data_IF_709417004013
#
_entry.id   IF_709417004013
#
_cell.length_a   1.000
_cell.length_b   1.000
_cell.length_c   1.000
_cell.angle_alpha   90.00
_cell.angle_beta   90.00
_cell.angle_gamma   90.00
#
_symmetry.space_group_name_H-M   'P 1'
#
loop_
_entity.id
_entity.type
_entity.pdbx_description
1 polymer ?
#
# COMPACT_ATOMS: atom_id res chain seq x y z
N UNK A 1 7.54 3.60 -1.24
CA UNK A 1 6.69 3.56 -2.72
C UNK A 1 5.65 4.69 -2.33
N UNK A 2 5.64 5.67 -1.75
CA UNK A 2 5.18 6.55 -1.56
C UNK A 2 5.16 8.29 -1.82
N UNK A 3 6.05 8.07 -3.24
CA UNK A 3 6.95 9.76 -3.29
C UNK A 3 5.55 10.91 -3.36
N UNK A 4 4.59 10.94 -4.28
CA UNK A 4 3.74 12.39 -4.28
C UNK A 4 2.38 12.67 -2.68
N UNK A 5 1.82 10.91 -2.70
CA UNK A 5 0.85 10.98 -1.43
C UNK A 5 1.64 10.74 -0.19
N UNK A 6 3.13 10.56 0.04
CA UNK A 6 3.87 10.42 1.35
C UNK A 6 2.96 11.61 2.31
N UNK A 7 3.01 12.71 2.15
CA UNK A 7 1.85 13.67 3.69
C UNK A 7 0.65 13.01 3.85
N UNK A 8 -0.58 12.62 2.56
CA UNK A 8 -0.97 12.29 3.07
C UNK A 8 -1.31 10.37 3.76
N UNK A 9 -0.43 9.83 3.22
CA UNK A 9 -0.35 8.33 3.52
C UNK A 9 0.45 8.72 5.04
N UNK A 10 0.73 9.50 5.88
CA UNK A 10 1.36 9.60 6.44
C UNK A 10 0.40 10.37 7.58
N UNK A 11 -0.72 10.69 7.44
CA UNK A 11 -1.66 11.11 8.31
C UNK A 11 -2.73 10.51 8.49
N UNK A 12 -2.98 9.11 7.03
CA UNK A 12 -4.08 8.41 7.09
C UNK A 12 -2.88 7.37 8.47
N UNK A 13 -2.12 6.90 8.30
CA UNK A 13 -1.07 6.02 8.83
C UNK A 13 -1.53 6.55 10.36
N UNK A 14 -1.13 7.76 10.92
CA UNK A 14 -1.08 8.33 11.68
C UNK A 14 -2.29 8.04 12.62
N UNK A 15 -3.52 8.59 11.97
CA UNK A 15 -5.13 8.15 12.41
C UNK A 15 -4.93 6.62 12.59
N UNK A 16 -4.49 5.68 11.85
CA UNK A 16 -4.72 4.03 11.82
C UNK A 16 -4.35 3.98 13.39
N UNK A 17 -3.44 4.55 14.11
CA UNK A 17 -2.29 4.14 15.03
C UNK A 17 -3.02 4.63 16.44
N UNK A 18 -3.97 5.62 16.06
CA UNK A 18 -4.28 7.08 17.80
C UNK A 18 -5.63 7.04 17.33
N UNK A 19 -6.08 7.01 16.18
CA UNK A 19 -7.96 6.90 16.26
C UNK A 19 -8.56 8.26 16.45
N UNK A 20 -7.62 9.43 16.14
CA UNK A 20 -7.72 11.13 16.84
C UNK A 20 -8.14 11.61 15.38
N UNK A 21 -9.75 12.08 15.22
CA UNK A 21 -10.66 12.26 14.31
C UNK A 21 -9.94 13.66 13.60
N UNK A 22 -9.23 14.84 14.52
CA UNK A 22 -8.96 15.67 14.44
C UNK A 22 -7.50 15.45 13.23
N UNK A 23 -6.85 13.89 13.37
CA UNK A 23 -5.75 14.61 12.17
C UNK A 23 -6.08 14.14 11.08
N UNK A 24 -7.21 14.16 10.79
CA UNK A 24 -7.84 13.89 8.97
C UNK A 24 -8.28 15.17 8.99
N UNK A 25 -8.03 16.29 9.94
CA UNK A 25 -8.88 17.47 9.16
C UNK A 25 -7.34 18.47 8.50
N UNK A 26 -6.34 17.75 8.60
CA UNK A 26 -4.95 18.02 7.68
C UNK A 26 -4.93 17.30 6.22
N UNK A 27 -5.62 16.26 5.84
CA UNK A 27 -5.88 15.61 4.88
C UNK A 27 -6.33 16.47 3.75
N UNK A 28 -7.46 17.96 3.37
CA UNK A 28 -7.50 18.62 2.25
C UNK A 28 -6.18 19.37 2.24
N UNK A 29 -5.15 20.17 3.28
CA UNK A 29 -4.58 20.45 2.92
C UNK A 29 -3.10 20.01 2.06
N UNK A 30 -2.82 18.68 2.48
CA UNK A 30 -2.11 17.61 1.90
C UNK A 30 -2.33 17.29 0.95
N UNK A 31 -3.63 16.83 0.92
CA UNK A 31 -4.16 16.81 -0.94
C UNK A 31 -3.96 18.07 -1.89
N UNK A 32 -4.15 19.17 -1.28
CA UNK A 32 -4.37 20.53 -2.03
C UNK A 32 -2.75 20.85 -2.79
N UNK A 33 -1.80 20.60 -1.67
CA UNK A 33 -0.54 20.66 -2.08
C UNK A 33 -0.24 19.44 -3.40
N UNK A 34 -0.36 18.03 -2.98
CA UNK A 34 -0.16 17.55 -4.19
C UNK A 34 -0.35 17.77 -5.45
N UNK A 35 -1.90 18.37 -5.72
CA UNK A 35 -2.47 18.50 -6.92
C UNK A 35 -1.73 20.35 -7.54
N UNK A 36 -1.49 21.02 -6.39
CA UNK A 36 -0.70 22.20 -6.97
C UNK A 36 0.83 21.95 -7.17
N UNK A 37 1.48 20.51 -6.94
CA UNK A 37 2.63 20.42 -7.06
C UNK A 37 2.42 19.25 -8.34
N UNK A 38 1.31 19.02 -8.65
CA UNK A 38 1.45 18.28 -9.97
C UNK A 38 -0.41 18.59 -10.45
N UNK A 39 0.16 19.41 -10.91
CA UNK A 39 -0.96 19.80 -11.69
C UNK A 39 -1.84 19.00 -13.02
N UNK A 40 -2.75 18.67 -12.77
CA UNK A 40 -3.67 17.82 -13.75
C UNK A 40 -3.82 18.70 -15.12
N UNK A 41 -3.73 17.67 -16.12
CA UNK A 41 -3.86 18.33 -17.44
C UNK A 41 -5.58 17.78 -17.71
N UNK A 42 -6.02 18.74 -18.56
CA UNK A 42 -7.20 18.66 -18.76
C UNK A 42 -7.91 17.89 -19.87
N UNK A 43 -8.88 17.07 -19.54
CA UNK A 43 -9.61 15.68 -20.23
C UNK A 43 -8.95 14.40 -20.21
N UNK A 44 -7.82 14.37 -18.72
CA UNK A 44 -7.13 13.58 -18.48
C UNK A 44 -7.84 12.83 -17.29
N UNK A 45 -7.84 11.54 -16.99
CA UNK A 45 -8.71 10.74 -15.92
C UNK A 45 -7.46 10.55 -14.93
N UNK A 46 -7.79 10.63 -13.50
CA UNK A 46 -6.69 10.59 -12.29
C UNK A 46 -6.91 9.28 -11.69
N UNK A 47 -5.68 9.03 -11.61
CA UNK A 47 -5.20 7.90 -11.01
C UNK A 47 -4.38 7.54 -9.41
N UNK A 48 -5.29 7.46 -8.24
CA UNK A 48 -4.46 7.88 -6.78
C UNK A 48 -4.33 5.90 -6.81
N UNK A 49 -3.11 5.63 -6.56
CA UNK A 49 -2.62 4.55 -5.76
C UNK A 49 -1.62 4.28 -5.36
N UNK A 50 -2.25 3.82 -3.77
CA UNK A 50 -1.34 3.84 -2.50
C UNK A 50 -2.01 3.06 -1.48
N UNK A 51 -0.99 2.12 -0.82
CA UNK A 51 -1.37 1.28 0.17
C UNK A 51 -1.88 1.91 1.85
N UNK A 52 -0.97 3.05 1.95
CA UNK A 52 -0.94 4.12 3.14
C UNK A 52 -1.85 4.93 3.20
N UNK A 53 -2.71 5.12 1.69
CA UNK A 53 -4.16 5.86 1.92
C UNK A 53 -5.44 4.69 2.95
N UNK A 54 -5.38 3.33 3.07
CA UNK A 54 -5.91 2.61 3.80
C UNK A 54 -5.26 2.51 5.48
N UNK A 55 -4.60 3.55 5.90
CA UNK A 55 -3.78 3.12 7.12
C UNK A 55 -2.49 2.50 7.13
N UNK A 56 -2.06 2.03 8.46
CA UNK A 56 -0.85 0.99 8.50
C UNK A 56 -1.72 -0.05 8.07
N UNK A 57 -0.41 -1.29 8.03
CA UNK A 57 -0.78 -2.51 7.98
C UNK A 57 -1.36 -3.03 9.18
N UNK A 58 -1.70 -4.17 9.26
CA UNK A 58 -2.16 -4.87 10.72
C UNK A 58 -0.88 -5.50 11.32
N UNK A 59 -0.67 -5.41 12.55
CA UNK A 59 0.66 -5.74 12.89
C UNK A 59 1.44 -4.45 13.37
N UNK A 60 1.66 -3.36 13.03
CA UNK A 60 2.11 -2.40 14.05
C UNK A 60 1.61 -1.97 14.61
N UNK A 61 2.09 -0.87 15.96
CA UNK A 61 2.00 -0.59 17.36
C UNK A 61 0.62 -0.25 17.01
N UNK A 62 -0.74 -0.51 18.28
CA UNK A 62 -1.98 -0.38 18.08
C UNK A 62 -3.04 -0.57 16.94
N UNK A 63 -2.58 -1.21 15.65
CA UNK A 63 -3.43 -2.02 14.49
C UNK A 63 -3.95 -3.63 14.37
N UNK A 64 -4.39 -3.42 14.30
CA UNK A 64 -5.23 -4.78 14.83
C UNK A 64 -5.69 -5.25 13.01
N UNK A 65 -6.46 -4.32 12.36
CA UNK A 65 -7.24 -4.55 11.25
C UNK A 65 -7.24 -2.86 10.44
N UNK A 66 -7.59 -3.63 9.28
CA UNK A 66 -8.01 -2.04 8.19
C UNK A 66 -9.19 -1.08 9.07
N UNK A 67 -9.40 -1.40 10.33
CA UNK A 67 -10.74 -0.29 10.73
C UNK A 67 -10.74 1.29 10.72
N UNK A 68 -9.78 1.39 10.26
CA UNK A 68 -9.02 3.22 9.98
C UNK A 68 -9.69 3.01 8.16
N UNK A 69 -9.20 2.16 7.29
CA UNK A 69 -9.75 2.13 5.92
C UNK A 69 -10.81 3.38 5.53
N UNK A 70 -11.84 2.86 6.45
CA UNK A 70 -13.27 3.62 5.27
C UNK A 70 -13.56 4.98 6.12
N UNK A 71 -13.16 5.45 7.44
CA UNK A 71 -12.50 6.63 7.64
C UNK A 71 -11.99 7.78 6.47
N UNK A 72 -10.58 7.47 6.10
CA UNK A 72 -9.27 8.02 5.58
C UNK A 72 -10.26 7.86 4.03
N UNK A 73 -10.68 6.56 3.70
CA UNK A 73 -10.68 6.54 2.01
C UNK A 73 -12.43 7.74 1.90
N UNK A 74 -13.36 7.51 2.89
CA UNK A 74 -14.25 8.36 2.97
C UNK A 74 -14.10 9.76 3.05
N UNK A 75 -13.06 10.78 3.84
CA UNK A 75 -12.52 11.70 3.65
C UNK A 75 -12.23 12.48 2.31
N UNK A 76 -10.86 11.55 1.57
CA UNK A 76 -10.57 11.41 0.58
C UNK A 76 -11.32 11.33 -0.84
N UNK A 77 -12.60 10.64 -0.10
CA UNK A 77 -13.56 10.32 -1.47
C UNK A 77 -14.13 11.84 -1.40
N UNK A 78 -14.91 12.11 -0.39
CA UNK A 78 -15.71 13.55 -0.14
C UNK A 78 -14.41 14.62 -0.41
N UNK A 79 -13.45 15.08 -0.47
CA UNK A 79 -12.74 16.03 -0.76
C UNK A 79 -12.77 15.91 -2.20
N UNK A 80 -12.58 14.54 -2.77
CA UNK A 80 -12.53 14.22 -4.51
C UNK A 80 -13.56 14.63 -4.83
N UNK A 81 -14.88 14.83 -4.65
CA UNK A 81 -15.81 15.12 -5.35
C UNK A 81 -16.25 16.58 -4.94
N UNK A 82 -15.63 17.40 -3.80
CA UNK A 82 -15.80 18.74 -3.89
C UNK A 82 -14.72 19.77 -4.82
N UNK A 83 -13.57 18.75 -5.13
CA UNK A 83 -12.89 19.56 -6.53
C UNK A 83 -13.61 18.66 -7.91
N UNK A 84 -13.46 17.58 -7.88
CA UNK A 84 -14.10 17.21 -9.03
C UNK A 84 -16.04 16.74 -9.30
N UNK A 85 -16.51 17.91 -9.30
CA UNK A 85 -17.85 17.52 -8.90
C UNK A 85 -18.75 16.80 -10.17
N UNK A 86 -18.06 17.17 -11.19
CA UNK A 86 -18.50 16.27 -12.43
C UNK A 86 -17.37 14.78 -12.67
N UNK A 87 -16.76 14.46 -11.86
CA UNK A 87 -15.82 13.37 -12.19
C UNK A 87 -16.62 12.10 -11.41
N UNK A 88 -17.07 10.61 -12.32
CA UNK A 88 -16.87 9.70 -11.69
C UNK A 88 -16.04 8.96 -11.08
N UNK A 89 -15.95 8.59 -9.65
CA UNK A 89 -15.17 7.87 -8.53
C UNK A 89 -15.32 6.12 -8.73
N UNK A 90 -14.21 5.77 -8.94
CA UNK A 90 -13.98 4.49 -8.68
C UNK A 90 -13.15 3.93 -7.82
N UNK A 91 -13.21 2.69 -6.95
CA UNK A 91 -12.32 2.60 -6.42
C UNK A 91 -11.94 0.92 -6.85
N UNK A 92 -10.69 0.73 -7.00
CA UNK A 92 -10.42 -0.50 -7.14
C UNK A 92 -9.69 -1.06 -5.99
N UNK A 93 -10.08 -2.11 -5.21
CA UNK A 93 -9.11 -2.59 -3.84
C UNK A 93 -8.64 -3.76 -4.05
N UNK A 94 -7.26 -3.98 -3.86
CA UNK A 94 -6.58 -5.15 -4.26
C UNK A 94 -6.46 -6.25 -3.02
N UNK A 95 -6.85 -7.15 -3.38
CA UNK A 95 -7.07 -8.51 -2.23
C UNK A 95 -6.47 -9.94 -2.57
N UNK A 96 -5.96 -10.58 -1.16
CA UNK A 96 -4.90 -11.93 -1.28
C UNK A 96 -5.70 -12.97 -0.74
N UNK A 97 -5.87 -14.17 -1.08
CA UNK A 97 -6.12 -15.27 -0.12
C UNK A 97 -5.61 -14.82 1.35
N UNK A 98 -6.03 -14.79 2.35
CA UNK A 98 -5.75 -14.54 3.61
C UNK A 98 -4.41 -15.24 4.34
N UNK A 99 -3.73 -16.55 3.88
CA UNK A 99 -2.63 -17.01 4.71
C UNK A 99 -2.01 -16.41 3.81
N UNK A 100 -1.57 -16.10 2.52
CA UNK A 100 -0.72 -15.78 1.56
C UNK A 100 -0.33 -14.22 2.09
N UNK A 101 -1.82 -13.07 2.39
CA UNK A 101 -1.58 -12.29 2.98
C UNK A 101 -1.31 -12.09 4.13
N UNK A 102 -1.54 -13.01 5.38
CA UNK A 102 -0.63 -12.78 6.99
C UNK A 102 0.98 -13.28 6.26
N UNK A 103 0.97 -14.22 5.43
CA UNK A 103 2.58 -14.34 5.56
C UNK A 103 3.42 -13.35 4.92
N UNK A 104 2.70 -12.75 3.79
CA UNK A 104 3.44 -10.97 3.51
C UNK A 104 3.54 -10.10 4.54
N UNK A 105 2.43 -10.03 5.27
CA UNK A 105 2.41 -8.88 6.58
C UNK A 105 3.63 -9.38 7.03
N UNK A 106 3.66 -10.65 7.95
CA UNK A 106 4.70 -10.83 8.77
C UNK A 106 5.87 -10.86 8.03
N UNK A 107 6.05 -11.32 7.04
CA UNK A 107 8.25 -10.62 6.47
C UNK A 107 8.04 -9.36 6.09
N UNK A 108 7.26 -8.56 6.10
CA UNK A 108 7.25 -6.91 6.07
C UNK A 108 7.40 -6.63 7.51
N UNK A 109 6.67 -6.75 8.40
CA UNK A 109 7.09 -7.00 9.74
C UNK A 109 8.45 -7.23 10.55
N UNK A 110 8.77 -7.84 9.86
CA UNK A 110 9.71 -8.45 10.21
C UNK A 110 11.09 -8.22 9.73
N UNK A 111 11.33 -6.75 8.41
CA UNK A 111 12.23 -6.10 7.69
C UNK A 111 11.67 -5.04 8.71
N UNK A 112 10.92 -4.14 8.51
CA UNK A 112 10.56 -3.22 8.92
C UNK A 112 10.17 -2.72 10.17
N UNK A 113 10.20 -3.54 11.02
CA UNK A 113 10.34 -3.32 12.71
C UNK A 113 11.03 -4.43 13.73
N UNK A 114 10.74 -4.01 14.78
CA UNK A 114 11.27 -5.40 15.50
C UNK A 114 10.48 -6.31 16.24
N UNK A 115 9.72 -6.99 15.00
CA UNK A 115 8.56 -8.13 15.11
C UNK A 115 8.97 -9.36 15.46
N UNK A 116 8.97 -9.82 16.53
CA UNK A 116 9.44 -11.02 17.71
C UNK A 116 8.72 -11.98 17.41
N UNK A 117 7.24 -11.70 16.94
CA UNK A 117 6.44 -13.12 16.86
C UNK A 117 7.31 -14.19 15.59
N UNK A 118 6.80 -15.19 16.00
CA UNK A 118 7.65 -16.18 14.82
C UNK A 118 5.83 -16.17 13.68
N UNK A 119 5.80 -17.12 12.92
CA UNK A 119 4.78 -17.18 12.04
C UNK A 119 3.24 -18.10 12.51
N UNK A 120 3.55 -19.19 13.75
CA UNK A 120 2.37 -19.42 14.07
C UNK A 120 1.54 -18.39 15.17
N UNK A 121 2.30 -17.43 15.98
CA UNK A 121 1.78 -16.88 16.81
C UNK A 121 1.15 -15.58 16.37
N UNK A 122 1.88 -14.75 14.79
CA UNK A 122 1.81 -13.68 13.80
C UNK A 122 0.45 -14.19 13.54
N UNK A 123 0.27 -15.24 13.04
CA UNK A 123 -0.90 -15.45 11.80
C UNK A 123 -1.93 -15.53 12.89
N UNK A 124 -1.91 -16.64 13.94
CA UNK A 124 -3.48 -16.78 15.29
C UNK A 124 -3.67 -15.27 15.40
N UNK A 125 -2.64 -14.06 16.17
CA UNK A 125 -3.30 -13.43 16.44
C UNK A 125 -4.10 -12.15 15.52
N UNK A 126 -3.15 -11.91 14.25
CA UNK A 126 -3.67 -11.47 13.12
C UNK A 126 -4.78 -11.99 12.20
N UNK A 127 -5.49 -13.39 12.42
CA UNK A 127 -5.72 -13.83 11.84
C UNK A 127 -7.77 -12.97 10.95
N UNK A 128 -7.78 -12.22 12.21
CA UNK A 128 -9.15 -11.62 11.90
C UNK A 128 -8.89 -10.52 10.93
N UNK A 129 -7.31 -9.61 10.74
CA UNK A 129 -7.13 -8.49 9.93
C UNK A 129 -7.28 -9.12 8.59
N UNK A 130 -6.93 -10.66 8.05
CA UNK A 130 -6.95 -11.61 6.82
C UNK A 130 -8.07 -11.57 5.75
N UNK A 131 -9.43 -11.00 6.55
CA UNK A 131 -11.01 -10.82 6.01
C UNK A 131 -10.50 -9.44 5.40
N UNK A 132 -9.54 -9.53 4.12
CA UNK A 132 -9.48 -7.98 3.29
C UNK A 132 -11.19 -8.50 2.42
N UNK A 133 -12.05 -9.57 1.85
CA UNK A 133 -13.19 -9.11 1.66
C UNK A 133 -14.08 -8.47 2.78
N UNK A 134 -14.11 -8.41 4.17
CA UNK A 134 -14.71 -7.39 4.81
C UNK A 134 -14.46 -6.34 4.88
N UNK A 135 -13.23 -5.75 5.29
CA UNK A 135 -12.86 -4.91 5.14
C UNK A 135 -12.75 -3.83 3.85
N UNK A 136 -12.48 -4.56 2.54
CA UNK A 136 -13.20 -3.69 1.19
C UNK A 136 -14.73 -3.87 1.26
N UNK A 137 -15.65 -4.53 1.84
CA UNK A 137 -17.09 -4.32 2.07
C UNK A 137 -17.13 -3.04 2.44
N UNK A 138 -16.41 -3.03 3.63
CA UNK A 138 -16.60 -1.54 5.12
C UNK A 138 -15.87 -0.32 4.20
N UNK A 139 -15.33 -0.15 3.36
CA UNK A 139 -15.06 0.75 2.49
C UNK A 139 -16.15 1.41 1.68
N UNK A 140 -16.55 -0.13 0.76
CA UNK A 140 -17.84 0.17 -0.14
C UNK A 140 -18.53 0.93 0.57
N UNK A 141 -19.07 0.45 1.77
CA UNK A 141 -20.63 0.71 2.41
C UNK A 141 -19.92 2.38 3.09
N UNK A 142 -19.17 2.44 3.44
CA UNK A 142 -18.54 4.21 4.30
C UNK A 142 -18.34 5.04 3.06
N UNK A 143 -18.12 5.01 1.88
CA UNK A 143 -17.66 5.59 0.45
C UNK A 143 -19.17 5.64 -0.02
N UNK A 144 -19.77 5.04 -0.50
CA UNK A 144 -20.99 4.54 -1.29
C UNK A 144 -20.87 4.48 -2.99
N UNK A 145 -18.85 4.15 -3.09
CA UNK A 145 -18.94 4.37 -3.99
C UNK A 145 -18.66 3.08 -5.00
N UNK A 146 -19.01 2.92 -6.14
CA UNK A 146 -18.64 1.71 -6.86
C UNK A 146 -17.16 1.23 -6.84
N UNK A 147 -16.96 -0.24 -6.46
CA UNK A 147 -15.57 -0.80 -5.84
C UNK A 147 -15.64 -1.60 -6.98
N UNK A 148 -14.43 -2.11 -7.07
CA UNK A 148 -14.02 -3.17 -8.31
C UNK A 148 -12.76 -4.10 -7.29
N UNK A 149 -13.01 -5.65 -7.47
CA UNK A 149 -12.26 -5.81 -6.00
C UNK A 149 -10.95 -6.84 -7.47
N UNK A 150 -9.78 -6.42 -6.96
CA UNK A 150 -8.21 -7.02 -7.56
C UNK A 150 -7.72 -8.30 -7.05
N UNK A 151 -8.33 -9.45 -7.37
CA UNK A 151 -7.74 -10.71 -6.99
C UNK A 151 -6.29 -10.83 -7.38
N UNK A 152 -5.28 -10.67 -6.23
CA UNK A 152 -3.77 -11.13 -6.71
C UNK A 152 -3.30 -11.69 -7.46
N UNK A 153 -4.51 -13.27 -7.27
CA UNK A 153 -4.06 -14.82 -7.76
C UNK A 153 -4.35 -14.47 -8.71
N UNK A 154 -4.93 -14.11 -9.28
CA UNK A 154 -5.00 -13.68 -11.45
C UNK A 154 -4.53 -12.71 -11.77
N UNK A 155 -4.50 -11.54 -11.17
CA UNK A 155 -3.58 -10.16 -11.59
C UNK A 155 -1.97 -10.22 -12.08
N UNK A 156 -1.78 -11.39 -10.44
CA UNK A 156 -0.35 -12.08 -11.32
C UNK A 156 0.07 -12.70 -12.72
N UNK A 157 -0.89 -13.17 -13.43
CA UNK A 157 -0.50 -14.07 -14.70
C UNK A 157 -1.06 -12.87 -15.66
N UNK A 158 -1.60 -11.73 -15.84
CA UNK A 158 -1.79 -10.56 -16.67
C UNK A 158 -0.25 -10.85 -17.16
N UNK A 159 -0.24 -10.83 -18.96
CA UNK A 159 1.15 -10.12 -19.59
C UNK A 159 1.63 -9.30 -19.13
N UNK A 160 1.17 -8.23 -18.68
CA UNK A 160 1.50 -6.64 -18.09
C UNK A 160 1.60 -6.75 -16.76
N UNK A 161 1.79 -7.82 -15.90
CA UNK A 161 1.86 -7.82 -14.66
C UNK A 161 0.68 -7.08 -13.71
N UNK A 162 0.38 -7.08 -12.72
CA UNK A 162 -0.90 -6.82 -11.92
C UNK A 162 -1.13 -5.37 -12.41
N UNK A 163 0.06 -4.58 -12.81
CA UNK A 163 -0.06 -2.93 -13.19
C UNK A 163 -1.17 -2.97 -14.45
N UNK A 164 -0.72 -4.08 -15.50
CA UNK A 164 -1.67 -4.36 -16.31
C UNK A 164 -3.29 -4.81 -15.69
N UNK A 165 -3.39 -5.60 -15.03
CA UNK A 165 -4.34 -6.02 -14.44
C UNK A 165 -5.22 -4.98 -13.66
N UNK A 166 -4.30 -4.12 -13.16
CA UNK A 166 -5.14 -3.14 -12.72
C UNK A 166 -5.51 -1.43 -13.79
N UNK A 167 -4.76 -1.20 -14.77
CA UNK A 167 -5.14 -0.21 -16.23
C UNK A 167 -6.54 -1.23 -16.84
N UNK A 168 -6.35 -2.81 -17.19
CA UNK A 168 -7.65 -3.10 -17.69
C UNK A 168 -9.27 -2.96 -16.86
N UNK A 169 -8.80 -3.19 -15.48
CA UNK A 169 -9.98 -2.50 -14.54
C UNK A 169 -10.63 -1.25 -14.72
N UNK A 170 -9.71 0.02 -15.39
CA UNK A 170 -10.25 1.29 -15.22
C UNK A 170 -10.92 1.60 -16.48
N UNK A 171 -10.97 0.41 -17.33
CA UNK A 171 -11.52 0.96 -18.98
C UNK A 171 -10.89 1.10 -20.00
N UNK A 172 -9.52 1.47 -19.67
CA UNK A 172 -8.39 1.49 -20.33
C UNK A 172 -8.65 0.47 -22.13
N UNK A 173 -8.67 1.62 -23.23
CA UNK A 173 -8.64 1.35 -24.58
C UNK A 173 -7.29 0.04 -24.90
N UNK A 174 -7.86 -1.10 -25.48
CA UNK A 174 -6.92 -2.54 -25.85
C UNK A 174 -5.36 -1.98 -26.63
N UNK A 175 -6.29 -0.48 -27.31
CA UNK A 175 -4.56 -0.01 -28.62
C UNK A 175 -3.90 0.87 -27.19
N UNK A 176 -4.15 1.36 -26.35
CA UNK A 176 -3.55 1.91 -25.06
C UNK A 176 -2.34 1.16 -24.75
N UNK A 177 -3.65 -0.04 -24.17
CA UNK A 177 -2.68 -1.45 -23.44
C UNK A 177 -1.60 -2.03 -24.17
N UNK A 178 -1.97 -2.32 -25.16
CA UNK A 178 -0.97 -2.62 -26.37
C UNK A 178 0.41 -2.08 -26.45
N UNK A 179 0.42 -0.93 -26.19
CA UNK A 179 1.70 -0.03 -26.27
C UNK A 179 2.25 0.22 -24.93
N UNK A 180 1.72 -0.48 -23.60
CA UNK A 180 2.40 -0.35 -22.55
C UNK A 180 3.33 -1.90 -22.20
N UNK A 181 4.88 -1.27 -21.96
CA UNK A 181 5.77 -2.10 -21.87
C UNK A 181 5.84 -2.95 -20.35
N UNK A 182 5.77 -4.01 -20.18
CA UNK A 182 5.95 -5.05 -18.79
C UNK A 182 6.66 -4.60 -18.13
N UNK A 183 7.14 -4.35 -16.50
CA UNK A 183 8.27 -4.24 -15.69
C UNK A 183 8.01 -5.38 -15.24
N UNK A 184 9.37 -5.97 -15.00
CA UNK A 184 9.83 -7.12 -14.40
C UNK A 184 9.13 -7.02 -12.32
N UNK A 185 8.69 -7.97 -12.24
CA UNK A 185 7.88 -8.23 -10.88
C UNK A 185 8.60 -7.69 -9.84
N UNK A 186 8.52 -6.36 -9.19
CA UNK A 186 9.29 -5.51 -8.01
C UNK A 186 8.70 -6.00 -6.80
N UNK A 187 9.40 -6.06 -5.92
CA UNK A 187 9.30 -6.14 -4.77
C UNK A 187 9.02 -7.60 -4.16
N UNK A 188 9.88 -8.48 -4.68
CA UNK A 188 10.13 -9.58 -4.42
C UNK A 188 10.10 -10.11 -2.94
N UNK A 189 9.25 -10.52 -2.06
CA UNK A 189 8.87 -10.46 -0.44
C UNK A 189 9.92 -11.87 -0.31
N UNK A 190 10.38 -11.61 1.41
CA UNK A 190 11.83 -12.14 1.76
C UNK A 190 11.81 -14.03 1.91
N UNK A 191 12.61 -14.57 0.98
CA UNK A 191 12.15 -16.32 1.18
C UNK A 191 12.17 -16.59 2.75
N UNK A 192 11.50 -18.00 2.91
CA UNK A 192 11.36 -18.54 4.60
C UNK A 192 12.54 -18.71 5.26
N UNK A 193 13.70 -18.69 4.64
CA UNK A 193 15.00 -18.53 4.87
C UNK A 193 14.93 -17.36 5.70
N UNK A 194 14.97 -16.20 4.62
CA UNK A 194 15.81 -14.66 4.76
C UNK A 194 14.78 -14.20 6.15
N UNK A 195 13.28 -14.70 6.39
CA UNK A 195 12.32 -14.70 7.03
C UNK A 195 12.90 -14.56 8.18
N UNK A 196 13.49 -16.37 8.68
CA UNK A 196 13.81 -16.77 9.63
C UNK A 196 15.03 -15.70 10.18
N UNK A 197 16.06 -15.00 9.50
CA UNK A 197 16.59 -14.28 9.54
C UNK A 197 16.71 -13.30 9.97
N UNK A 198 15.79 -12.54 9.28
CA UNK A 198 15.34 -11.66 9.97
C UNK A 198 14.51 -11.61 11.57
N UNK A 199 14.26 -12.70 12.05
CA UNK A 199 13.49 -12.47 13.22
C UNK A 199 14.06 -12.88 13.84
N UNK A 200 15.52 -13.76 13.87
CA UNK A 200 16.90 -14.28 14.76
C UNK A 200 17.35 -12.78 15.07
N UNK A 201 17.49 -11.68 14.16
CA UNK A 201 17.89 -10.26 14.12
C UNK A 201 16.80 -9.37 15.63
N UNK A 202 15.75 -9.45 15.20
CA UNK A 202 14.42 -9.17 15.88
C UNK A 202 14.61 -9.21 17.48
N UNK A 203 15.32 -10.24 17.54
CA UNK A 203 15.44 -11.40 19.13
C UNK A 203 16.90 -10.95 19.99
N UNK A 204 17.50 -9.98 18.87
CA UNK A 204 18.63 -9.62 19.50
C UNK A 204 18.58 -8.48 20.46
N UNK A 205 19.77 -8.07 21.49
CA UNK A 205 19.86 -6.88 22.36
C UNK A 205 20.31 -5.88 21.49
N UNK A 206 20.64 -5.66 19.83
CA UNK A 206 21.60 -4.87 19.58
C UNK A 206 20.57 -3.82 19.80
N UNK A 207 21.08 -2.32 19.42
CA UNK A 207 20.47 -1.36 19.46
C UNK A 207 19.73 -0.63 18.21
N UNK A 208 18.42 -0.08 18.03
CA UNK A 208 17.44 0.17 17.08
C UNK A 208 18.22 0.69 16.32
N UNK A 209 19.29 1.66 16.12
CA UNK A 209 20.17 1.59 14.80
C UNK A 209 21.21 0.76 14.59
N UNK A 210 21.69 -0.11 15.32
CA UNK A 210 22.21 -1.13 14.29
C UNK A 210 21.55 -2.81 14.05
N UNK A 211 20.53 -2.75 14.49
CA UNK A 211 19.33 -3.45 14.04
C UNK A 211 19.10 -3.45 12.64
N UNK A 212 18.36 -1.81 12.66
CA UNK A 212 18.32 -1.29 10.81
C UNK A 212 19.25 -0.98 10.29
N UNK A 213 20.39 -1.19 10.62
CA UNK A 213 21.83 -1.55 9.71
C UNK A 213 21.96 -3.21 9.15
N UNK A 214 22.12 -3.67 10.10
CA UNK A 214 22.05 -5.12 9.71
C UNK A 214 21.03 -6.04 8.83
N UNK A 215 19.87 -5.37 9.35
CA UNK A 215 18.58 -5.67 8.34
C UNK A 215 18.53 -5.22 7.10
N UNK A 216 19.48 -3.88 6.81
CA UNK A 216 19.61 -3.34 5.31
C UNK A 216 20.28 -3.78 4.80
N UNK A 217 21.64 -4.45 5.60
CA UNK A 217 22.74 -5.16 4.85
C UNK A 217 22.49 -6.74 4.43
N UNK A 218 21.54 -6.90 4.98
CA UNK A 218 20.88 -8.88 4.87
C UNK A 218 19.77 -8.58 3.82
N UNK A 219 19.14 -7.78 3.75
CA UNK A 219 18.40 -7.19 2.91
C UNK A 219 18.64 -7.00 1.08
N UNK A 220 19.79 -6.19 1.21
CA UNK A 220 20.28 -5.73 0.39
C UNK A 220 21.47 -6.95 -0.52
N UNK A 221 21.71 -7.75 0.18
CA UNK A 221 22.99 -8.83 -0.13
C UNK A 221 21.70 -10.12 -0.94
N UNK A 222 20.31 -10.01 0.14
CA UNK A 222 19.32 -10.87 -1.42
C UNK A 222 18.37 -10.17 -2.12
N UNK A 223 18.98 -9.35 -2.27
CA UNK A 223 17.90 -8.39 -3.29
C UNK A 223 16.59 -8.64 -3.00
N UNK A 224 16.59 -8.02 -1.85
CA UNK A 224 15.18 -8.00 -1.58
C UNK A 224 15.06 -6.45 -0.81
N UNK A 225 14.18 -6.00 -0.59
CA UNK A 225 13.93 -4.53 -0.72
C UNK A 225 14.03 -3.56 -1.41
N UNK A 226 13.34 -3.06 -2.16
CA UNK A 226 12.55 -1.78 -2.75
C UNK A 226 12.45 -0.52 -2.40
N UNK A 227 11.79 -0.62 -0.50
CA UNK A 227 11.49 -0.04 0.04
C UNK A 227 12.12 1.67 0.54
N UNK A 228 13.63 1.51 0.45
CA UNK A 228 14.56 2.32 0.85
C UNK A 228 14.96 2.61 -0.57
N UNK A 229 15.17 2.11 -1.97
CA UNK A 229 15.62 2.62 -3.32
C UNK A 229 14.54 2.83 -4.30
N UNK A 230 13.71 4.21 -3.59
CA UNK A 230 13.00 4.56 -4.78
C UNK A 230 14.24 5.13 -5.63
N UNK A 231 14.88 5.00 -6.65
CA UNK A 231 15.53 5.44 -7.76
C UNK A 231 14.72 6.44 -7.88
N UNK A 232 15.63 7.34 -7.91
CA UNK A 232 15.41 8.86 -8.40
C UNK A 232 15.35 8.88 -9.85
N UNK A 233 14.38 8.50 -10.59
CA UNK A 233 14.48 8.85 -12.36
C UNK A 233 15.22 10.36 -12.39
N UNK A 234 16.79 9.47 -13.13
CA UNK A 234 17.60 10.27 -13.93
C UNK A 234 16.65 11.05 -14.79
N UNK A 235 16.79 12.46 -14.54
CA UNK A 235 16.39 13.39 -15.17
C UNK A 235 15.89 13.62 -16.57
N UNK A 236 17.41 12.84 -17.02
CA UNK A 236 16.83 12.79 -18.55
C UNK A 236 16.05 11.27 -18.48
N UNK A 237 14.67 11.68 -19.35
CA UNK A 237 14.11 10.45 -20.26
C UNK A 237 12.60 10.61 -20.14
N UNK A 238 12.20 12.11 -20.07
CA UNK A 238 10.48 11.98 -21.04
C UNK A 238 10.75 12.74 -22.00
N UNK A 239 10.62 12.71 -23.43
CA UNK A 239 10.35 13.51 -24.74
C UNK A 239 9.15 14.43 -24.41
#
# INVERSE_FOLDING_TARGET
MLRHLKPVANICMHFARHGHALTLTDLPEALSAVLSAHPLRDGRNLIISCEGLSGHLPGWPSVKTYAAAPHTISWLSGWLSDQFPQAEQRLILSQRAPDTWLFSAWRHHLLGQRMQLDWSDFAARFRPAADLAQANKDIADATGLTTKTLHMEHAVTNPLGIGGAFIQMTGAPAKLRARLTPIAPANKGASAALAAAFLRLNRTNLTDDDLRAQKRALAEAAGVGGWARAQQPTKDRLP
#
